data_IF_207180512519
#
_entry.id   IF_207180512519
#
_cell.length_a   1.000
_cell.length_b   1.000
_cell.length_c   1.000
_cell.angle_alpha   90.00
_cell.angle_beta   90.00
_cell.angle_gamma   90.00
#
_symmetry.space_group_name_H-M   'P 1'
#
loop_
_entity.id
_entity.type
_entity.pdbx_description
1 polymer ?
#
# COMPACT_ATOMS: atom_id res chain seq x y z
N UNK A 1 13.33 -13.18 -5.44
CA UNK A 1 12.93 -13.12 -4.06
C UNK A 1 11.97 -14.06 -3.48
N UNK A 2 11.22 -14.79 -2.84
CA UNK A 2 10.31 -14.78 -2.48
C UNK A 2 10.35 -14.60 -0.62
N UNK A 3 8.98 -13.55 -0.47
CA UNK A 3 9.55 -13.23 1.13
C UNK A 3 8.33 -11.87 1.48
N UNK A 4 8.11 -12.01 2.42
CA UNK A 4 7.73 -10.52 3.41
C UNK A 4 8.68 -9.41 2.95
N UNK A 5 8.57 -8.48 2.26
CA UNK A 5 9.21 -7.34 2.17
C UNK A 5 8.66 -6.08 1.93
N UNK A 6 7.12 -5.70 2.50
CA UNK A 6 5.89 -4.92 2.39
C UNK A 6 6.08 -4.26 4.06
N UNK A 7 6.48 -3.28 4.07
CA UNK A 7 6.40 -2.56 5.40
C UNK A 7 5.10 -1.91 5.47
N UNK A 8 4.27 -1.21 6.29
CA UNK A 8 3.67 0.11 6.59
C UNK A 8 4.02 1.02 7.54
N UNK A 9 4.43 2.17 6.30
CA UNK A 9 5.57 3.43 6.77
C UNK A 9 4.18 4.54 7.55
N UNK A 10 4.16 5.05 8.50
CA UNK A 10 3.15 6.16 8.92
C UNK A 10 3.44 7.40 7.65
N UNK A 11 2.86 8.06 7.35
CA UNK A 11 2.73 9.46 6.30
C UNK A 11 2.04 10.51 7.08
N UNK A 12 2.89 11.39 7.37
CA UNK A 12 1.86 12.39 7.90
C UNK A 12 2.21 13.68 6.97
N UNK A 13 0.58 13.90 6.06
CA UNK A 13 0.30 14.65 5.87
C UNK A 13 0.26 16.35 5.93
N UNK A 14 1.08 17.16 5.41
CA UNK A 14 0.61 18.69 6.83
C UNK A 14 0.57 19.78 5.42
N UNK A 15 -0.75 20.03 5.15
CA UNK A 15 -0.97 21.08 4.64
C UNK A 15 -2.35 22.16 5.68
N UNK A 16 -2.79 23.36 4.91
CA UNK A 16 -3.26 24.06 5.51
C UNK A 16 -4.45 24.52 4.44
N UNK A 17 -5.61 25.55 4.73
CA UNK A 17 -6.03 26.15 3.53
C UNK A 17 -5.54 26.85 2.37
N UNK A 18 -4.14 27.48 3.14
CA UNK A 18 -3.67 28.09 1.65
C UNK A 18 -2.57 27.47 0.98
N UNK A 19 -2.46 26.40 1.59
CA UNK A 19 -1.75 25.18 0.61
C UNK A 19 -1.88 24.46 -0.50
N UNK A 20 -1.24 25.16 -1.53
CA UNK A 20 -1.68 24.95 -3.09
C UNK A 20 -1.31 22.94 -3.26
N UNK A 21 -2.61 22.58 -3.71
CA UNK A 21 -2.65 20.82 -4.30
C UNK A 21 -0.99 20.68 -4.49
N UNK A 22 -0.66 21.13 -5.68
CA UNK A 22 0.63 20.86 -6.27
C UNK A 22 1.86 20.98 -4.88
N UNK A 23 2.14 21.98 -4.48
CA UNK A 23 3.13 21.90 -2.97
C UNK A 23 2.96 20.51 -1.91
N UNK A 24 1.94 20.80 -1.57
CA UNK A 24 1.47 19.58 -0.57
C UNK A 24 1.81 18.34 -1.64
N UNK A 25 1.32 17.90 -2.86
CA UNK A 25 2.22 16.96 -3.33
C UNK A 25 3.81 16.45 -3.63
N UNK A 26 4.40 17.95 -3.57
CA UNK A 26 5.71 18.16 -3.70
C UNK A 26 6.42 17.82 -2.28
N UNK A 27 5.76 18.33 -1.14
CA UNK A 27 6.25 18.08 0.05
C UNK A 27 5.88 16.68 0.33
N UNK A 28 4.95 16.00 -0.07
CA UNK A 28 4.77 14.58 0.60
C UNK A 28 5.64 13.41 -0.14
N UNK A 29 5.88 14.21 -1.51
CA UNK A 29 6.95 13.02 -2.00
C UNK A 29 8.37 12.95 -1.41
N UNK A 30 8.75 14.55 -1.12
CA UNK A 30 10.52 14.71 -0.77
C UNK A 30 10.20 13.89 0.55
N UNK A 31 8.83 13.91 1.49
CA UNK A 31 8.84 13.38 2.80
C UNK A 31 9.21 11.49 2.78
N UNK A 32 8.62 11.18 1.41
CA UNK A 32 8.42 10.14 0.62
C UNK A 32 10.10 9.46 0.71
N UNK A 33 10.35 9.91 -0.40
CA UNK A 33 12.03 9.54 -0.58
C UNK A 33 12.75 10.07 0.29
N UNK A 34 12.40 10.92 1.38
CA UNK A 34 13.81 11.22 2.60
C UNK A 34 13.24 9.41 3.66
N UNK A 35 12.28 9.04 3.72
CA UNK A 35 11.90 7.56 4.73
C UNK A 35 12.65 6.66 3.80
N UNK A 36 12.93 6.60 2.76
CA UNK A 36 13.20 5.17 2.03
C UNK A 36 14.49 4.72 2.46
N UNK A 37 15.39 5.68 3.27
CA UNK A 37 16.80 4.71 4.19
C UNK A 37 15.97 4.48 5.19
N UNK A 38 14.75 3.88 5.65
CA UNK A 38 14.24 3.65 7.09
C UNK A 38 13.03 2.59 6.74
N UNK A 39 12.79 2.24 5.30
CA UNK A 39 11.74 1.66 4.59
C UNK A 39 11.29 -0.07 5.27
N UNK A 40 12.54 -0.38 5.87
CA UNK A 40 12.79 -1.76 6.84
C UNK A 40 12.36 -1.60 8.33
N UNK A 41 11.98 -0.36 8.65
CA UNK A 41 12.04 0.13 10.07
C UNK A 41 10.29 -0.46 10.40
N UNK A 42 9.73 -1.37 11.61
CA UNK A 42 8.63 -1.95 11.84
C UNK A 42 7.74 -1.03 12.42
N UNK A 43 6.25 -1.17 11.71
CA UNK A 43 5.62 0.23 12.62
C UNK A 43 5.36 -0.10 13.82
N UNK A 44 5.50 -1.55 14.37
CA UNK A 44 5.24 -1.92 16.06
C UNK A 44 6.43 -0.83 16.68
N UNK A 45 7.79 -0.83 16.25
CA UNK A 45 8.77 -0.02 16.71
C UNK A 45 8.49 1.66 16.90
N UNK A 46 7.92 1.70 15.52
CA UNK A 46 7.60 3.26 15.27
C UNK A 46 6.55 3.72 16.11
N UNK A 47 5.04 2.94 16.49
CA UNK A 47 4.47 3.12 17.42
C UNK A 47 4.68 3.11 19.00
N UNK A 48 5.52 2.23 19.16
CA UNK A 48 6.45 2.35 20.45
C UNK A 48 7.20 3.83 21.10
N UNK A 49 7.60 4.41 20.35
CA UNK A 49 7.95 5.49 20.09
C UNK A 49 7.16 6.85 19.96
N UNK A 50 6.00 6.43 19.48
CA UNK A 50 4.94 7.86 19.18
C UNK A 50 4.09 7.82 20.80
N UNK A 51 3.49 9.05 20.76
CA UNK A 51 2.60 9.03 21.65
C UNK A 51 1.32 8.92 21.77
N UNK A 52 0.83 8.60 20.44
CA UNK A 52 -0.12 7.69 20.25
C UNK A 52 -0.23 6.19 20.31
N UNK A 53 0.97 5.76 20.46
CA UNK A 53 0.68 4.35 20.17
C UNK A 53 0.52 3.53 19.12
N UNK A 54 -0.91 2.74 19.19
CA UNK A 54 -0.94 1.82 18.31
C UNK A 54 -2.29 2.56 17.42
N UNK A 55 -2.30 3.87 18.35
CA UNK A 55 -3.91 4.85 17.66
C UNK A 55 -2.93 5.82 16.40
N UNK A 56 -1.28 5.49 16.50
CA UNK A 56 -0.72 6.57 15.36
C UNK A 56 -1.20 6.48 13.61
N UNK A 57 -2.02 5.31 13.38
CA UNK A 57 -2.61 5.45 11.99
C UNK A 57 -4.27 4.93 12.14
N UNK A 58 -5.11 5.24 11.78
CA UNK A 58 -6.11 4.49 11.69
C UNK A 58 -6.80 4.15 10.22
N UNK A 59 -6.20 4.54 9.02
CA UNK A 59 -6.62 4.29 7.61
C UNK A 59 -5.48 3.77 7.40
N UNK A 60 -5.12 2.72 6.54
CA UNK A 60 -3.97 2.87 5.15
C UNK A 60 -4.48 2.95 3.87
N UNK A 61 -3.63 3.38 3.30
CA UNK A 61 -3.51 3.49 1.48
C UNK A 61 -2.19 2.45 0.59
N UNK A 62 -2.98 1.55 0.60
CA UNK A 62 -2.58 0.71 -0.75
C UNK A 62 -2.29 1.06 -1.93
N UNK A 63 -1.05 1.19 -3.08
CA UNK A 63 -0.86 1.06 -4.82
C UNK A 63 -0.37 -0.20 -5.10
N UNK A 64 -1.03 -0.99 -5.79
CA UNK A 64 -0.48 -2.29 -6.49
C UNK A 64 -0.19 -1.75 -7.58
N UNK A 65 1.38 -1.90 -8.34
CA UNK A 65 1.54 -1.52 -9.69
C UNK A 65 1.27 -2.88 -10.02
N UNK A 66 0.14 -4.16 -10.19
CA UNK A 66 0.19 -4.89 -11.21
C UNK A 66 -1.15 -5.43 -11.38
N UNK A 67 -1.15 -5.47 -12.78
CA UNK A 67 -2.45 -5.92 -14.07
C UNK A 67 -3.43 -7.17 -13.55
N UNK A 68 -3.14 -7.48 -12.21
CA UNK A 68 -3.66 -8.64 -11.52
C UNK A 68 -5.04 -9.23 -12.00
N UNK A 69 -6.18 -8.28 -12.20
CA UNK A 69 -7.26 -7.74 -12.93
C UNK A 69 -7.26 -8.35 -14.23
N UNK A 70 -6.41 -8.19 -15.36
CA UNK A 70 -6.31 -7.93 -16.97
C UNK A 70 -6.11 -9.33 -16.91
N UNK A 71 -4.75 -10.07 -16.09
CA UNK A 71 -3.92 -11.15 -15.95
C UNK A 71 -5.12 -12.71 -15.42
N UNK A 72 -6.36 -12.28 -14.27
CA UNK A 72 -7.11 -13.12 -14.43
C UNK A 72 -8.79 -12.91 -15.59
N UNK A 73 -8.63 -12.22 -16.10
CA UNK A 73 -9.87 -11.82 -17.40
C UNK A 73 -8.85 -12.84 -18.25
N UNK A 74 -7.56 -12.74 -18.85
CA UNK A 74 -7.06 -13.88 -19.86
C UNK A 74 -7.13 -15.02 -19.25
N UNK A 75 -6.89 -15.65 -18.25
CA UNK A 75 -7.39 -17.05 -17.83
C UNK A 75 -8.04 -17.61 -18.00
N UNK A 76 -9.41 -17.13 -18.76
CA UNK A 76 -10.52 -17.66 -19.23
C UNK A 76 -10.72 -17.79 -20.50
N UNK A 77 -9.51 -17.27 -21.37
CA UNK A 77 -9.47 -17.30 -23.07
C UNK A 77 -8.50 -17.66 -23.25
N UNK A 78 -8.19 -19.13 -22.86
CA UNK A 78 -7.14 -20.16 -22.97
C UNK A 78 -7.46 -20.91 -24.23
N UNK A 79 -7.37 -20.38 -25.52
CA UNK A 79 -8.25 -21.66 -26.72
C UNK A 79 -8.01 -22.77 -26.75
N UNK A 80 -6.54 -23.24 -26.13
CA UNK A 80 -5.85 -24.28 -26.31
C UNK A 80 -6.28 -25.20 -25.02
N UNK A 81 -7.03 -24.74 -23.99
CA UNK A 81 -7.12 -25.44 -22.89
C UNK A 81 -7.76 -26.41 -22.98
N UNK A 82 -7.93 -28.26 -22.49
CA UNK A 82 -9.25 -29.14 -22.10
C UNK A 82 -10.05 -28.75 -21.33
N UNK A 83 -10.57 -27.64 -20.35
CA UNK A 83 -10.86 -26.88 -19.37
C UNK A 83 -11.13 -25.34 -19.80
N UNK A 84 -12.25 -25.13 -19.01
CA UNK A 84 -11.76 -23.51 -18.47
C UNK A 84 -12.51 -23.13 -17.21
N UNK A 85 -11.87 -21.93 -16.94
CA UNK A 85 -11.86 -21.52 -15.73
C UNK A 85 -12.88 -20.40 -15.87
N UNK A 86 -13.84 -20.76 -15.24
CA UNK A 86 -15.77 -19.82 -15.24
C UNK A 86 -15.69 -18.89 -13.83
N UNK A 87 -14.62 -18.61 -13.29
CA UNK A 87 -15.18 -17.70 -12.19
C UNK A 87 -13.12 -17.68 -11.21
N UNK A 88 -12.81 -16.45 -11.50
CA UNK A 88 -11.50 -16.48 -10.69
C UNK A 88 -11.59 -15.30 -10.09
N UNK A 89 -10.97 -15.23 -8.39
CA UNK A 89 -11.08 -13.86 -7.82
C UNK A 89 -10.09 -13.65 -6.97
N UNK A 90 -9.56 -12.86 -6.50
CA UNK A 90 -8.59 -12.33 -5.33
C UNK A 90 -9.19 -11.91 -4.41
N UNK A 91 -8.95 -12.67 -3.34
CA UNK A 91 -9.53 -11.95 -1.61
C UNK A 91 -8.28 -10.77 -1.03
N UNK A 92 -8.32 -9.87 -1.17
CA UNK A 92 -7.29 -8.66 -0.59
C UNK A 92 -7.60 -8.98 0.77
N UNK A 93 -6.85 -9.27 1.85
CA UNK A 93 -6.37 -8.61 3.23
C UNK A 93 -5.57 -8.54 4.16
N UNK A 94 -5.98 -7.36 4.59
CA UNK A 94 -4.38 -6.56 5.70
C UNK A 94 -4.97 -6.98 6.65
N UNK A 95 -3.46 -6.61 7.40
CA UNK A 95 -3.62 -6.94 9.00
C UNK A 95 -4.14 -5.84 10.11
N UNK A 96 -4.66 -5.25 9.22
CA UNK A 96 -5.51 -3.94 9.86
C UNK A 96 -7.22 -4.04 9.98
N UNK A 97 -8.01 -4.08 11.10
CA UNK A 97 -9.53 -4.20 11.58
C UNK A 97 -10.15 -2.37 11.62
N UNK A 98 -9.45 -1.59 11.19
CA UNK A 98 -10.15 -0.57 11.16
C UNK A 98 -11.20 -0.25 10.03
#
# INVERSE_FOLDING_TARGET
MIGLFINTVPVRIQGGQATAFTELMKQTQRQVLASGTYETFPLYEIQAQAEQKVELINHIMVFENYPVDEQIEQLGEREEADFKITGAGAVEQTNYDF
#
